data_IF_555208082240
#
_entry.id   IF_555208082240
#
_cell.length_a   1.000
_cell.length_b   1.000
_cell.length_c   1.000
_cell.angle_alpha   90.00
_cell.angle_beta   90.00
_cell.angle_gamma   90.00
#
_symmetry.space_group_name_H-M   'P 1'
#
loop_
_entity.id
_entity.type
_entity.pdbx_description
1 polymer ?
#
# COMPACT_ATOMS: atom_id res chain seq x y z
N UNK A 1 -27.97 -13.37 -0.56
CA UNK A 1 -28.00 -12.70 -1.94
C UNK A 1 -26.34 -11.94 -1.71
N UNK A 2 -25.34 -12.11 -1.70
CA UNK A 2 -24.21 -11.37 -1.76
C UNK A 2 -23.99 -10.16 -2.32
N UNK A 3 -24.45 -8.58 -1.42
CA UNK A 3 -24.40 -7.57 -3.06
C UNK A 3 -22.34 -7.68 -3.53
N UNK A 4 -22.66 -7.79 -4.63
CA UNK A 4 -20.95 -7.37 -5.61
C UNK A 4 -21.06 -6.12 -5.08
N UNK A 5 -19.36 -5.93 -5.11
CA UNK A 5 -18.52 -4.86 -4.67
C UNK A 5 -18.85 -3.80 -6.11
N UNK A 6 -19.06 -2.40 -5.58
CA UNK A 6 -19.23 -2.05 -7.09
C UNK A 6 -17.61 -0.92 -6.97
N UNK A 7 -17.37 -0.69 -8.42
CA UNK A 7 -16.22 0.00 -8.63
C UNK A 7 -16.22 1.29 -7.92
N UNK A 8 -16.97 2.23 -7.48
CA UNK A 8 -17.32 3.53 -6.40
C UNK A 8 -17.47 2.81 -4.53
N UNK A 9 -17.05 1.18 -4.52
CA UNK A 9 -17.33 0.90 -3.44
C UNK A 9 -15.81 0.98 -2.84
N UNK A 10 -15.13 0.24 -4.00
CA UNK A 10 -13.84 -0.37 -3.89
C UNK A 10 -12.28 1.38 -3.70
N UNK A 11 -13.25 2.17 -4.19
CA UNK A 11 -12.43 3.57 -4.71
C UNK A 11 -12.80 4.14 -2.95
N UNK A 12 -14.23 4.15 -2.45
CA UNK A 12 -14.73 4.43 -1.20
C UNK A 12 -13.71 4.18 -0.01
N UNK A 13 -14.03 2.57 0.01
CA UNK A 13 -12.97 1.65 0.58
C UNK A 13 -11.51 2.18 0.66
N UNK A 14 -10.40 2.75 -0.19
CA UNK A 14 -9.76 3.06 -0.45
C UNK A 14 -9.05 4.72 0.30
N UNK A 15 -10.48 5.19 -0.15
CA UNK A 15 -10.63 6.68 0.90
C UNK A 15 -11.00 6.97 2.29
N UNK A 16 -12.09 5.73 2.69
CA UNK A 16 -12.27 5.38 4.34
C UNK A 16 -11.00 5.21 4.72
N UNK A 17 -10.46 4.47 4.09
CA UNK A 17 -8.56 3.71 5.19
C UNK A 17 -7.39 5.01 4.68
N UNK A 18 -7.60 5.10 3.67
CA UNK A 18 -6.58 5.96 3.10
C UNK A 18 -5.05 5.63 2.62
N UNK A 19 -5.02 4.60 3.51
CA UNK A 19 -3.52 3.48 3.18
C UNK A 19 -4.55 1.87 3.23
N UNK A 20 -4.38 1.46 1.97
CA UNK A 20 -4.77 -0.05 1.64
C UNK A 20 -3.71 -1.12 0.88
N UNK A 21 -3.62 -2.10 1.48
CA UNK A 21 -2.85 -3.28 0.54
C UNK A 21 -3.75 -3.78 -0.61
N UNK A 22 -3.42 -3.58 -1.88
CA UNK A 22 -3.87 -4.70 -2.43
C UNK A 22 -4.34 -6.04 -2.18
N UNK A 23 -4.10 -7.49 -2.04
CA UNK A 23 -4.01 -7.93 -1.60
C UNK A 23 -3.13 -8.76 -0.26
N UNK A 24 -2.21 -8.41 0.28
CA UNK A 24 -1.69 -8.51 1.00
C UNK A 24 -2.24 -8.65 2.68
N UNK A 25 -1.50 -9.23 3.11
CA UNK A 25 -1.53 -9.05 4.78
C UNK A 25 -0.63 -7.71 5.47
N UNK A 26 -0.79 -7.33 6.28
CA UNK A 26 0.10 -6.14 6.88
C UNK A 26 -0.50 -5.19 8.28
N UNK A 27 0.03 -4.10 8.30
CA UNK A 27 -0.77 -3.03 9.73
C UNK A 27 -1.93 -2.53 9.00
N UNK A 28 -2.52 -2.27 7.79
CA UNK A 28 -3.57 -1.87 7.12
C UNK A 28 -4.34 -2.88 6.50
N UNK A 29 -5.78 -2.27 6.37
CA UNK A 29 -6.48 -3.45 5.71
C UNK A 29 -6.45 -3.54 4.07
N UNK A 30 -6.79 -5.02 3.82
CA UNK A 30 -6.62 -5.37 2.33
C UNK A 30 -8.08 -5.65 1.50
N UNK A 31 -7.56 -5.07 0.58
CA UNK A 31 -9.21 -4.79 -0.37
C UNK A 31 -9.35 -6.17 -1.12
N UNK A 32 -8.67 -7.04 -1.33
CA UNK A 32 -8.72 -8.58 -1.65
C UNK A 32 -9.23 -9.60 -0.29
N UNK A 33 -9.09 -9.28 0.97
CA UNK A 33 -9.66 -9.80 1.92
C UNK A 33 -11.33 -9.05 2.51
N UNK A 34 -11.54 -8.14 2.16
CA UNK A 34 -12.39 -6.77 2.25
C UNK A 34 -13.74 -7.32 1.56
N UNK A 35 -13.58 -7.54 0.22
CA UNK A 35 -13.79 -8.10 -0.57
C UNK A 35 -14.62 -9.30 -0.22
N UNK A 36 -13.35 -10.58 0.05
CA UNK A 36 -13.77 -11.83 0.29
C UNK A 36 -14.36 -12.42 1.54
N UNK A 37 -14.50 -11.05 2.41
CA UNK A 37 -15.26 -11.44 3.58
C UNK A 37 -14.43 -12.27 4.54
N UNK A 38 -13.19 -12.54 3.97
CA UNK A 38 -12.48 -13.63 4.56
C UNK A 38 -10.58 -14.00 4.34
N UNK A 39 -9.99 -13.86 5.31
CA UNK A 39 -8.32 -14.16 4.80
C UNK A 39 -8.50 -14.87 3.59
N UNK A 40 -7.44 -14.35 3.01
CA UNK A 40 -7.40 -15.14 1.58
C UNK A 40 -6.01 -16.04 1.75
N UNK A 41 -6.02 -17.34 1.54
CA UNK A 41 -4.75 -18.10 1.42
C UNK A 41 -4.43 -18.86 0.08
N UNK A 42 -3.35 -18.20 -0.10
CA UNK A 42 -2.28 -18.38 -1.53
C UNK A 42 -3.24 -17.29 -2.57
N UNK A 43 -3.14 -17.48 -3.27
CA UNK A 43 -3.24 -16.83 -4.86
C UNK A 43 -5.11 -16.22 -5.05
N UNK A 44 -5.30 -15.30 -5.06
CA UNK A 44 -6.57 -14.02 -5.05
C UNK A 44 -6.97 -14.74 -6.49
N UNK A 45 -6.10 -14.83 -7.28
CA UNK A 45 -6.82 -14.79 -8.79
C UNK A 45 -7.56 -16.51 -8.54
N UNK A 46 -7.17 -17.64 -7.90
CA UNK A 46 -7.83 -19.10 -8.25
C UNK A 46 -8.94 -18.44 -6.72
N UNK A 47 -9.15 -17.36 -6.37
CA UNK A 47 -10.56 -17.40 -5.05
C UNK A 47 -11.59 -17.17 -5.76
N UNK A 48 -12.69 -17.90 -5.53
CA UNK A 48 -14.29 -17.56 -5.76
C UNK A 48 -14.83 -16.25 -6.49
N UNK A 49 -14.28 -15.58 -5.26
CA UNK A 49 -14.55 -13.86 -5.62
C UNK A 49 -13.04 -13.12 -6.34
N UNK A 50 -12.43 -13.89 -7.10
CA UNK A 50 -11.06 -13.25 -7.85
C UNK A 50 -11.60 -12.36 -8.88
N UNK A 51 -12.70 -12.55 -9.45
CA UNK A 51 -13.49 -12.08 -10.84
C UNK A 51 -13.62 -10.80 -10.43
N UNK A 52 -14.12 -10.26 -9.00
CA UNK A 52 -14.67 -9.11 -8.08
C UNK A 52 -13.50 -8.41 -7.41
N UNK A 53 -12.46 -9.09 -7.27
CA UNK A 53 -11.32 -8.43 -7.01
C UNK A 53 -10.43 -8.03 -7.83
N UNK A 54 -10.27 -8.75 -9.04
CA UNK A 54 -9.60 -7.60 -10.15
C UNK A 54 -10.72 -6.74 -10.25
N UNK A 55 -11.93 -6.57 -11.01
CA UNK A 55 -12.74 -5.60 -11.51
C UNK A 55 -12.72 -4.26 -10.02
N UNK A 56 -12.99 -5.07 -9.24
CA UNK A 56 -12.31 -3.72 -8.20
C UNK A 56 -10.80 -3.07 -7.93
N UNK A 57 -10.04 -4.32 -8.26
CA UNK A 57 -8.17 -3.53 -8.01
C UNK A 57 -8.12 -2.64 -9.47
N UNK A 58 -8.88 -3.59 -10.35
CA UNK A 58 -8.63 -2.27 -12.03
C UNK A 58 -9.24 -0.94 -11.84
N UNK A 59 -10.70 -0.58 -11.06
CA UNK A 59 -11.42 0.34 -10.90
C UNK A 59 -10.14 1.74 -9.72
N UNK A 60 -9.57 1.18 -8.82
CA UNK A 60 -9.23 1.23 -8.11
C UNK A 60 -7.85 1.99 -8.80
N UNK A 61 -7.07 1.32 -9.99
CA UNK A 61 -6.05 2.05 -10.75
C UNK A 61 -5.73 2.80 -10.96
N UNK A 62 -7.28 2.97 -11.91
CA UNK A 62 -8.02 4.22 -12.81
C UNK A 62 -8.08 4.63 -11.82
N UNK A 63 -8.68 5.13 -11.20
CA UNK A 63 -9.05 6.17 -10.03
C UNK A 63 -7.98 7.52 -10.35
N UNK A 64 -8.17 8.79 -10.50
CA UNK A 64 -6.74 9.72 -10.20
C UNK A 64 -6.87 9.83 -8.89
N UNK A 65 -7.62 9.47 -7.73
CA UNK A 65 -7.12 10.33 -6.44
C UNK A 65 -6.74 8.82 -5.79
N UNK A 66 -6.04 8.08 -6.40
CA UNK A 66 -4.98 6.78 -5.59
C UNK A 66 -3.75 6.63 -6.47
N UNK A 67 -2.74 6.52 -5.64
CA UNK A 67 -1.43 7.03 -6.38
C UNK A 67 -1.62 4.75 -5.54
N UNK A 68 -1.19 4.01 -6.45
CA UNK A 68 -0.60 3.05 -6.39
C UNK A 68 1.14 2.34 -6.35
N UNK A 69 1.29 2.25 -5.33
CA UNK A 69 3.31 2.52 -4.88
C UNK A 69 3.43 0.85 -4.11
N UNK A 70 4.61 0.77 -3.85
CA UNK A 70 5.54 -0.33 -3.26
C UNK A 70 5.44 -0.13 -1.96
N UNK A 71 4.78 0.54 -1.22
CA UNK A 71 4.84 1.15 0.40
C UNK A 71 5.26 0.28 1.47
N UNK A 72 4.49 -0.35 1.52
CA UNK A 72 4.64 -1.51 2.39
C UNK A 72 4.75 -2.79 2.26
N UNK A 73 6.07 -2.81 2.37
CA UNK A 73 7.40 -4.33 2.47
C UNK A 73 7.30 -4.77 0.79
N UNK A 74 6.88 -3.53 -0.08
CA UNK A 74 7.48 -3.96 -1.28
C UNK A 74 5.90 -4.25 -2.00
N UNK A 75 5.15 -4.45 -1.13
CA UNK A 75 3.66 -5.21 -2.22
C UNK A 75 3.09 -3.67 -1.99
N UNK A 76 1.67 -4.24 -3.10
CA UNK A 76 1.39 -3.37 -4.05
C UNK A 76 0.00 -2.89 -3.13
N UNK A 77 0.29 -1.39 -2.73
CA UNK A 77 -0.48 -0.60 -1.73
C UNK A 77 -1.13 0.54 -2.67
N UNK A 78 -2.58 0.65 -2.09
CA UNK A 78 -3.31 1.79 -2.60
C UNK A 78 -2.92 2.79 -1.54
N UNK A 79 -2.76 4.25 -1.74
CA UNK A 79 -2.56 5.46 -0.60
C UNK A 79 -3.89 6.39 -1.81
N UNK A 80 -5.09 6.78 -0.92
CA UNK A 80 -5.55 8.40 -1.44
C UNK A 80 -5.27 9.17 -1.21
N UNK A 81 -5.88 10.04 -2.38
CA UNK A 81 -5.39 11.84 -2.22
C UNK A 81 -5.69 12.57 -1.38
N UNK A 82 -6.36 11.95 -0.31
CA UNK A 82 -6.38 12.74 1.37
C UNK A 82 -5.67 12.58 2.04
N UNK A 83 -4.65 11.51 1.87
CA UNK A 83 -3.47 11.13 2.50
C UNK A 83 -1.95 11.04 2.37
N UNK A 84 -2.10 11.77 0.77
CA UNK A 84 -0.21 11.75 0.02
C UNK A 84 0.06 13.31 0.88
N UNK A 85 -0.70 14.60 1.10
CA UNK A 85 0.43 15.45 1.97
C UNK A 85 1.41 14.71 2.95
N UNK A 86 0.80 14.04 3.63
CA UNK A 86 1.10 13.51 4.87
C UNK A 86 2.47 12.35 4.13
N UNK A 87 2.03 11.57 3.33
CA UNK A 87 3.30 11.00 2.74
C UNK A 87 4.28 11.33 1.99
N UNK A 88 4.22 12.47 1.12
CA UNK A 88 4.92 13.46 0.92
C UNK A 88 6.00 14.06 1.99
N UNK A 89 4.97 14.68 3.15
CA UNK A 89 5.79 15.10 4.09
C UNK A 89 6.87 14.37 4.79
N UNK A 90 6.47 12.70 5.08
CA UNK A 90 7.37 12.12 5.17
C UNK A 90 8.04 10.92 4.61
N UNK A 91 8.06 11.00 3.47
CA UNK A 91 8.85 10.34 2.30
C UNK A 91 10.11 10.32 2.69
N UNK A 92 11.57 11.01 3.22
CA UNK A 92 12.43 10.74 3.65
C UNK A 92 12.70 8.95 5.02
N UNK A 93 11.19 8.98 5.50
CA UNK A 93 11.20 8.07 6.61
C UNK A 93 11.05 6.65 5.28
N UNK A 94 10.23 6.57 4.13
CA UNK A 94 10.39 5.72 3.37
C UNK A 94 11.33 5.31 2.28
N UNK A 95 11.45 5.97 1.43
CA UNK A 95 12.73 6.20 0.50
C UNK A 95 11.83 6.13 -0.84
N UNK A 96 12.66 7.11 -2.09
CA UNK A 96 11.83 7.64 -2.99
C UNK A 96 11.08 6.58 -3.64
N UNK A 97 11.94 5.14 -4.13
CA UNK A 97 11.38 3.98 -4.61
C UNK A 97 10.19 3.33 -5.00
N UNK A 98 10.06 3.37 -3.20
CA UNK A 98 9.08 3.07 -2.45
C UNK A 98 7.37 3.93 -3.35
N UNK A 99 7.73 4.98 -3.09
CA UNK A 99 7.01 6.05 -3.29
C UNK A 99 6.68 6.21 -4.77
N UNK A 100 7.54 5.81 -5.89
CA UNK A 100 6.98 6.05 -7.45
C UNK A 100 6.04 5.31 -7.47
N UNK A 101 5.00 5.95 -8.87
CA UNK A 101 3.56 5.60 -8.81
C UNK A 101 4.31 4.20 -9.95
N UNK A 102 3.45 3.20 -9.22
CA UNK A 102 4.09 1.93 -10.67
C UNK A 102 2.68 1.36 -10.68
N UNK A 103 2.46 0.66 -11.88
CA UNK A 103 1.22 0.34 -12.76
C UNK A 103 1.66 -1.04 -13.45
N UNK A 104 0.81 -1.83 -13.76
CA UNK A 104 1.14 -2.66 -14.76
C UNK A 104 -0.03 -2.50 -16.29
N UNK A 105 1.48 -2.78 -17.50
CA UNK A 105 0.55 -2.76 -19.07
C UNK A 105 0.17 -4.02 -19.05
N UNK A 106 -0.80 -4.34 -19.85
CA UNK A 106 -1.21 -5.38 -20.74
C UNK A 106 -0.48 -5.10 -22.16
N UNK A 107 0.56 -5.82 -22.56
CA UNK A 107 0.84 -5.25 -24.00
C UNK A 107 -0.21 -6.27 -25.04
N UNK A 108 -0.28 -5.90 -26.46
CA UNK A 108 -0.95 -7.07 -27.17
C UNK A 108 -0.73 -8.13 -27.28
N UNK A 109 0.27 -8.56 -26.96
CA UNK A 109 1.22 -10.18 -26.81
C UNK A 109 0.62 -10.75 -25.64
N UNK A 110 0.02 -10.27 -24.28
CA UNK A 110 -0.80 -10.86 -22.89
C UNK A 110 0.77 -10.16 -22.29
N UNK A 111 1.95 -9.82 -22.74
CA UNK A 111 3.33 -9.63 -21.69
C UNK A 111 2.65 -8.45 -21.01
N UNK A 112 3.02 -8.54 -19.20
CA UNK A 112 2.89 -7.60 -18.77
C UNK A 112 4.05 -6.70 -18.41
N UNK A 113 4.08 -5.27 -19.10
CA UNK A 113 5.20 -4.60 -18.31
C UNK A 113 4.91 -3.58 -17.10
N UNK A 114 6.08 -3.53 -16.57
CA UNK A 114 5.81 -2.97 -15.66
C UNK A 114 6.31 -1.50 -15.70
N UNK A 115 5.36 -0.34 -15.23
CA UNK A 115 5.92 0.77 -15.26
C UNK A 115 5.67 1.76 -14.33
N UNK A 116 6.74 3.22 -14.50
CA UNK A 116 6.68 3.53 -13.07
C UNK A 116 7.14 5.08 -13.60
N UNK A 117 6.61 5.98 -12.70
CA UNK A 117 6.98 7.23 -12.79
C UNK A 117 7.76 7.63 -11.22
N UNK A 118 8.65 7.95 -10.80
CA UNK A 118 9.72 8.15 -10.22
C UNK A 118 9.41 8.82 -8.86
N UNK A 119 9.23 9.06 -7.49
CA UNK A 119 8.82 10.15 -6.60
C UNK A 119 9.87 11.18 -6.45
N UNK A 120 9.46 12.62 -6.66
CA UNK A 120 8.26 13.38 -6.71
C UNK A 120 7.74 13.87 -7.74
N UNK A 121 8.12 12.83 -9.18
CA UNK A 121 7.62 13.14 -10.60
C UNK A 121 6.27 13.81 -10.43
N UNK A 122 5.07 12.51 -9.77
CA UNK A 122 3.57 12.42 -10.16
C UNK A 122 3.08 12.80 -8.80
N UNK A 123 3.84 13.65 -8.47
CA UNK A 123 3.33 14.56 -7.08
C UNK A 123 2.68 15.59 -7.82
N UNK A 124 1.34 15.89 -7.38
CA UNK A 124 0.76 17.92 -7.42
C UNK A 124 1.52 18.82 -6.88
N UNK A 125 1.13 19.73 -7.66
CA UNK A 125 1.68 20.68 -7.24
C UNK A 125 1.05 21.24 -5.79
N UNK A 126 -0.19 21.05 -5.98
CA UNK A 126 -1.12 21.26 -4.46
C UNK A 126 -0.78 20.49 -3.31
N UNK A 127 -0.45 19.41 -3.47
CA UNK A 127 -0.05 17.82 -2.52
C UNK A 127 1.24 18.35 -2.18
N UNK A 128 2.01 18.84 -3.22
CA UNK A 128 3.56 19.79 -2.68
C UNK A 128 3.01 20.69 -1.51
N UNK A 129 2.77 21.28 -1.92
CA UNK A 129 2.29 22.59 -0.99
C UNK A 129 1.50 22.72 0.14
N UNK A 130 0.43 21.30 0.08
CA UNK A 130 -0.28 20.98 1.62
C UNK A 130 0.82 20.20 2.37
N UNK A 131 1.90 19.35 1.81
CA UNK A 131 2.69 18.85 2.68
C UNK A 131 3.70 19.59 2.92
N UNK A 132 4.02 20.40 2.32
CA UNK A 132 5.02 21.62 3.17
C UNK A 132 4.58 22.63 4.47
N UNK A 133 3.34 22.75 4.54
CA UNK A 133 2.31 23.37 5.31
C UNK A 133 2.31 22.15 6.82
N UNK A 134 1.71 20.86 5.98
CA UNK A 134 1.68 19.72 7.36
C UNK A 134 3.07 19.88 7.89
N UNK A 135 2.67 19.78 9.82
CA UNK A 135 3.48 19.30 10.34
C UNK A 135 3.64 17.88 10.56
N UNK A 136 5.42 17.33 11.06
CA UNK A 136 5.48 16.59 10.66
C UNK A 136 4.57 15.29 11.64
N UNK A 137 4.42 15.78 13.14
CA UNK A 137 3.55 15.23 13.96
C UNK A 137 2.28 14.81 13.41
N UNK A 138 1.78 15.60 12.63
CA UNK A 138 0.09 15.54 12.26
C UNK A 138 0.40 14.00 11.04
N UNK A 139 1.40 14.95 9.91
CA UNK A 139 1.37 13.65 8.75
C UNK A 139 1.94 12.24 9.74
N UNK A 140 2.57 12.47 10.86
CA UNK A 140 2.44 10.89 11.40
C UNK A 140 1.34 10.15 12.42
N UNK A 141 0.35 11.75 12.70
CA UNK A 141 -0.70 10.47 13.11
C UNK A 141 -1.83 10.25 12.09
N UNK A 142 -1.61 11.02 10.59
CA UNK A 142 -2.47 10.69 9.41
C UNK A 142 -1.80 8.79 9.05
N UNK A 143 -0.49 8.67 9.05
CA UNK A 143 0.26 7.71 8.97
C UNK A 143 0.92 7.03 9.76
N UNK A 144 -0.03 6.63 10.46
CA UNK A 144 -0.06 5.91 12.47
C UNK A 144 0.29 4.53 12.00
N UNK A 145 -0.67 4.08 11.72
CA UNK A 145 -0.78 2.59 10.69
C UNK A 145 0.29 1.85 10.01
N UNK A 146 0.51 2.81 9.09
CA UNK A 146 2.14 2.45 8.21
C UNK A 146 3.11 2.45 8.87
N UNK A 147 3.28 3.16 9.62
CA UNK A 147 4.43 3.56 10.88
C UNK A 147 4.27 2.63 11.67
N UNK A 148 3.60 2.14 12.92
CA UNK A 148 2.94 1.03 13.57
C UNK A 148 4.19 -0.49 12.90
N UNK A 149 3.61 -0.58 11.88
CA UNK A 149 4.29 -1.76 11.31
C UNK A 149 6.16 -2.24 11.17
N UNK A 150 6.38 -0.61 11.27
CA UNK A 150 7.88 -0.66 11.01
C UNK A 150 8.47 -0.91 12.16
N UNK A 151 7.64 -0.49 13.34
CA UNK A 151 8.32 -0.37 14.83
C UNK A 151 8.53 -1.82 14.82
N UNK A 152 7.36 -2.55 14.60
CA UNK A 152 7.56 -4.05 15.16
C UNK A 152 8.57 -5.01 14.63
N UNK A 153 8.87 -4.96 13.34
CA UNK A 153 9.61 -5.52 12.73
C UNK A 153 10.82 -4.84 13.16
N UNK A 154 11.52 -4.02 13.31
CA UNK A 154 13.17 -3.43 14.16
C UNK A 154 12.96 -3.89 15.25
N UNK A 155 12.02 -4.63 16.12
CA UNK A 155 11.85 -4.38 17.50
C UNK A 155 13.10 -6.68 16.90
N UNK A 156 11.79 -6.91 16.25
CA UNK A 156 12.03 -8.49 16.01
C UNK A 156 13.42 -9.14 15.46
N UNK A 157 13.95 -8.00 14.40
CA UNK A 157 15.15 -7.88 13.83
C UNK A 157 16.43 -7.89 14.95
N UNK A 158 16.25 -7.10 15.56
CA UNK A 158 16.73 -6.78 17.17
C UNK A 158 17.18 -8.35 17.76
N UNK A 159 16.38 -8.51 18.38
CA UNK A 159 16.12 -10.01 19.08
C UNK A 159 16.54 -11.50 18.50
N UNK A 160 15.99 -11.55 16.91
CA UNK A 160 16.69 -12.73 16.38
C UNK A 160 18.44 -12.29 16.17
N UNK A 161 18.90 -11.43 16.22
CA UNK A 161 20.23 -11.24 15.95
C UNK A 161 20.96 -11.21 17.40
N UNK A 162 20.20 -10.78 18.86
CA UNK A 162 20.71 -11.11 19.70
C UNK A 162 20.55 -12.69 19.80
N UNK A 163 20.17 -13.24 19.71
CA UNK A 163 19.93 -14.85 19.88
C UNK A 163 20.51 -15.83 19.16
N UNK A 164 20.83 -15.20 18.17
CA UNK A 164 22.23 -15.63 16.79
C UNK A 164 23.49 -15.11 17.40
N UNK A 165 24.28 -14.09 18.14
CA UNK A 165 25.16 -13.76 18.61
C UNK A 165 25.62 -14.80 20.01
N UNK A 166 24.47 -14.70 20.94
CA UNK A 166 24.12 -15.87 21.59
C UNK A 166 24.75 -17.00 21.61
N UNK A 167 24.01 -17.55 21.02
CA UNK A 167 24.32 -19.06 20.42
C UNK A 167 25.64 -19.03 19.87
N UNK A 168 26.70 -17.71 19.22
CA UNK A 168 27.97 -18.19 18.48
C UNK A 168 29.08 -18.04 19.93
N UNK A 169 28.62 -17.70 21.02
CA UNK A 169 29.13 -17.08 22.46
C UNK A 169 29.49 -18.11 23.53
N UNK A 170 28.39 -19.58 22.65
CA UNK A 170 28.23 -20.59 23.46
C UNK A 170 29.26 -22.07 23.11
N UNK A 171 29.58 -21.71 21.62
CA UNK A 171 29.96 -22.83 20.98
C UNK A 171 31.42 -22.11 20.88
#
# INVERSE_FOLDING_TARGET
MQKEVSPRDAIAFVERHGVVLQAARGPVPSLAEAIACEPIRGSWWGHAKGGQIFRAARAVCESPDVLVCKLIDNKVTYVHRRVWPALVKLAPRFGNERLAKVWDEHTKTGTHVSRRIPFPKWVPGDVMKAAETLSTQEAERILSAVLAGKKSKTARGRSAKIVQRLRRINE
#
